data_IF_002959596417
#
_entry.id   IF_002959596417
#
_cell.length_a   1.000
_cell.length_b   1.000
_cell.length_c   1.000
_cell.angle_alpha   90.00
_cell.angle_beta   90.00
_cell.angle_gamma   90.00
#
_symmetry.space_group_name_H-M   'P 1'
#
loop_
_entity.id
_entity.type
_entity.pdbx_description
1 polymer ?
#
# COMPACT_ATOMS: atom_id res chain seq x y z
N UNK A 1 46.51 -20.93 29.99
CA UNK A 1 45.29 -20.21 30.65
C UNK A 1 44.93 -18.99 29.46
N UNK A 2 46.05 -19.04 28.50
CA UNK A 2 45.72 -18.17 27.32
C UNK A 2 45.15 -18.16 25.93
N UNK A 3 44.93 -19.67 25.70
CA UNK A 3 43.78 -19.54 24.23
C UNK A 3 42.69 -19.24 24.77
N UNK A 4 42.14 -19.44 25.63
CA UNK A 4 40.61 -19.05 26.30
C UNK A 4 40.67 -17.35 26.16
N UNK A 5 41.17 -16.90 26.66
CA UNK A 5 41.15 -15.75 26.32
C UNK A 5 41.31 -14.80 24.86
N UNK A 6 42.02 -15.42 24.07
CA UNK A 6 42.14 -15.08 22.63
C UNK A 6 40.58 -15.68 21.85
N UNK A 7 40.05 -16.82 22.49
CA UNK A 7 38.58 -17.17 21.80
C UNK A 7 37.75 -15.70 21.68
N UNK A 8 37.41 -15.64 23.67
CA UNK A 8 36.47 -14.85 23.73
C UNK A 8 36.60 -13.25 23.57
N UNK A 9 37.90 -12.69 23.12
CA UNK A 9 38.34 -11.66 22.08
C UNK A 9 38.10 -11.48 21.04
N UNK A 10 38.12 -12.64 20.13
CA UNK A 10 37.45 -13.28 18.96
C UNK A 10 36.02 -13.12 18.79
N UNK A 11 35.37 -13.65 19.49
CA UNK A 11 33.89 -13.69 19.54
C UNK A 11 33.36 -11.93 20.20
N UNK A 12 34.24 -11.30 20.71
CA UNK A 12 33.62 -9.87 21.27
C UNK A 12 34.16 -9.24 20.23
N UNK A 13 34.73 -9.67 18.82
CA UNK A 13 35.44 -8.80 17.97
C UNK A 13 34.43 -8.95 16.79
N UNK A 14 33.94 -10.11 16.50
CA UNK A 14 32.62 -10.63 16.02
C UNK A 14 31.42 -9.82 16.30
N UNK A 15 31.32 -9.97 17.79
CA UNK A 15 29.68 -9.27 18.67
C UNK A 15 30.12 -8.35 17.85
N UNK A 16 30.96 -7.61 17.75
CA UNK A 16 31.27 -6.08 17.41
C UNK A 16 31.05 -5.38 16.26
N UNK A 17 31.68 -6.50 15.35
CA UNK A 17 30.69 -6.53 14.21
C UNK A 17 29.68 -6.21 13.84
N UNK A 18 28.94 -7.32 15.01
CA UNK A 18 27.25 -7.26 14.48
C UNK A 18 26.81 -6.10 14.99
N UNK A 19 27.56 -5.29 15.50
CA UNK A 19 26.73 -3.90 16.20
C UNK A 19 27.21 -2.49 15.54
N UNK A 20 27.62 -2.49 14.19
CA UNK A 20 27.09 -1.68 13.47
C UNK A 20 26.12 -1.54 12.19
N UNK A 21 24.84 -1.98 12.76
CA UNK A 21 24.10 -1.74 11.91
C UNK A 21 23.91 -0.80 10.33
N UNK A 22 24.95 -1.40 9.25
CA UNK A 22 24.87 -0.67 8.50
C UNK A 22 23.75 0.23 8.23
N UNK A 23 22.94 1.16 8.11
CA UNK A 23 22.18 2.23 8.21
C UNK A 23 22.00 2.67 6.88
N UNK A 24 21.58 2.48 5.79
CA UNK A 24 21.76 2.64 4.56
C UNK A 24 21.50 4.30 4.44
N UNK A 25 22.41 5.18 3.76
CA UNK A 25 22.41 6.71 4.08
C UNK A 25 22.28 7.13 2.43
N UNK A 26 21.35 8.43 1.95
CA UNK A 26 21.52 8.87 0.82
C UNK A 26 20.69 10.41 0.85
N UNK A 27 21.53 11.10 -0.06
CA UNK A 27 20.26 12.34 -0.22
C UNK A 27 19.14 11.92 -0.25
N UNK A 28 18.17 12.75 -0.16
CA UNK A 28 16.66 12.32 -0.43
C UNK A 28 16.82 13.82 -1.78
N UNK A 29 15.98 13.68 -2.79
CA UNK A 29 14.96 13.91 -4.00
C UNK A 29 13.89 14.81 -3.58
N UNK A 30 14.00 15.40 -4.32
CA UNK A 30 12.47 16.26 -4.05
C UNK A 30 11.46 15.67 -4.61
N UNK A 31 11.36 14.77 -5.33
CA UNK A 31 10.85 14.06 -5.91
C UNK A 31 11.61 12.77 -5.95
N UNK A 32 10.76 11.50 -5.03
CA UNK A 32 11.73 10.57 -4.56
C UNK A 32 11.08 9.20 -4.45
N UNK A 33 11.16 7.90 -4.54
CA UNK A 33 10.39 6.72 -4.11
C UNK A 33 11.29 5.90 -3.39
N UNK A 34 10.81 5.56 -2.17
CA UNK A 34 11.91 5.38 -1.17
C UNK A 34 11.07 3.34 -0.94
N UNK A 35 11.95 2.37 -1.49
CA UNK A 35 11.42 0.82 -1.38
C UNK A 35 12.48 0.20 -0.17
N UNK A 36 13.15 1.14 -0.01
CA UNK A 36 14.45 1.27 1.10
C UNK A 36 14.17 1.37 2.28
N UNK A 37 14.62 0.75 3.69
CA UNK A 37 14.82 1.55 4.96
C UNK A 37 16.20 2.27 4.92
N UNK A 38 16.09 3.14 5.96
CA UNK A 38 17.60 3.86 5.71
C UNK A 38 17.34 5.16 6.06
N UNK A 39 18.25 6.59 6.03
CA UNK A 39 18.47 7.95 6.72
C UNK A 39 18.58 8.74 5.01
N UNK A 40 17.50 9.36 4.95
CA UNK A 40 17.76 10.52 3.56
C UNK A 40 17.64 11.41 4.38
N UNK A 41 18.29 12.67 3.97
CA UNK A 41 18.78 13.50 4.14
C UNK A 41 18.20 14.96 2.86
N UNK A 42 17.43 15.25 3.24
CA UNK A 42 17.14 16.95 2.13
C UNK A 42 18.13 18.20 2.98
N UNK A 43 18.70 18.59 2.31
CA UNK A 43 19.24 19.53 1.77
C UNK A 43 18.63 20.93 0.64
N UNK A 44 18.06 22.03 1.09
CA UNK A 44 17.52 22.91 -0.28
C UNK A 44 19.03 23.85 -0.55
N UNK A 45 18.94 23.74 -1.73
CA UNK A 45 20.10 24.70 -2.59
C UNK A 45 19.38 26.24 -3.01
N UNK A 46 18.09 25.49 -3.37
CA UNK A 46 17.18 26.73 -3.98
C UNK A 46 15.70 26.05 -3.74
N UNK A 47 14.84 27.55 -3.19
CA UNK A 47 13.59 27.47 -2.66
C UNK A 47 12.94 26.36 -3.21
N UNK A 48 12.46 25.42 -2.76
CA UNK A 48 11.26 24.03 -3.48
C UNK A 48 10.04 24.67 -3.11
N UNK A 49 9.22 24.49 -4.04
CA UNK A 49 7.55 25.22 -4.11
C UNK A 49 6.78 23.73 -3.24
N UNK A 50 7.37 22.24 -4.10
CA UNK A 50 6.24 21.36 -3.93
C UNK A 50 7.35 19.99 -3.63
N UNK A 51 7.60 19.19 -3.19
CA UNK A 51 8.43 18.53 -3.04
C UNK A 51 7.46 17.23 -2.42
N UNK A 52 7.63 16.03 -2.83
CA UNK A 52 7.32 14.54 -2.19
C UNK A 52 8.28 13.45 -2.22
N UNK A 53 7.91 12.79 -1.51
CA UNK A 53 8.62 11.44 -1.33
C UNK A 53 7.46 10.03 -1.33
N UNK A 54 7.23 9.15 -2.01
CA UNK A 54 6.45 8.29 -2.02
C UNK A 54 7.44 7.03 -1.24
N UNK A 55 6.70 6.27 -0.14
CA UNK A 55 7.12 5.49 0.14
C UNK A 55 6.23 4.37 0.39
N UNK A 56 7.50 2.78 0.15
CA UNK A 56 6.17 1.59 -0.17
C UNK A 56 7.53 0.54 0.57
N UNK A 57 6.88 -0.46 1.58
CA UNK A 57 7.10 -1.87 1.71
C UNK A 57 6.41 -2.62 1.23
N UNK A 58 7.18 -3.68 1.64
CA UNK A 58 6.38 -5.10 1.17
C UNK A 58 4.71 -5.17 1.76
N UNK A 59 4.14 -6.28 0.98
CA UNK A 59 2.68 -6.40 1.33
C UNK A 59 2.23 -6.78 2.96
N UNK A 60 2.92 -7.42 3.85
CA UNK A 60 3.49 -7.55 5.15
C UNK A 60 3.86 -6.62 5.76
N UNK A 61 4.18 -5.04 5.42
CA UNK A 61 4.96 -4.52 5.99
C UNK A 61 4.07 -3.23 6.43
N UNK A 62 4.54 -2.37 7.24
CA UNK A 62 4.24 -0.89 7.85
C UNK A 62 5.28 -0.51 7.77
N UNK A 63 5.02 1.06 7.67
CA UNK A 63 6.33 1.84 7.34
C UNK A 63 6.62 2.95 8.74
N UNK A 64 7.58 3.35 9.43
CA UNK A 64 7.59 3.74 10.53
C UNK A 64 8.30 5.14 10.28
N UNK A 65 8.20 6.28 9.95
CA UNK A 65 8.59 8.36 9.79
C UNK A 65 8.77 8.36 10.79
N UNK A 66 10.54 8.76 10.84
CA UNK A 66 10.72 10.02 12.19
C UNK A 66 11.81 10.65 11.27
N UNK A 67 11.02 12.13 11.63
CA UNK A 67 12.31 13.21 11.15
C UNK A 67 12.97 13.57 12.53
N UNK A 68 14.83 14.11 11.99
CA UNK A 68 14.90 14.26 12.89
C UNK A 68 16.39 15.63 12.09
N UNK A 69 16.91 16.38 12.96
CA UNK A 69 17.79 17.57 12.29
C UNK A 69 17.10 18.32 11.45
N UNK A 70 16.02 18.46 11.60
CA UNK A 70 14.91 19.42 11.26
C UNK A 70 15.25 21.29 11.66
N UNK A 71 15.72 21.53 10.38
CA UNK A 71 16.00 23.59 10.46
C UNK A 71 14.84 23.93 9.14
N UNK A 72 13.78 24.15 9.43
CA UNK A 72 12.53 24.96 8.46
C UNK A 72 11.96 26.28 9.38
N UNK A 73 11.74 27.01 8.62
CA UNK A 73 11.07 28.09 8.97
C UNK A 73 9.59 28.32 8.55
N UNK A 74 9.15 27.57 9.99
CA UNK A 74 7.51 27.08 9.78
C UNK A 74 6.15 28.40 10.02
N UNK A 75 7.16 29.78 10.27
CA UNK A 75 6.62 31.32 10.06
C UNK A 75 6.90 31.80 9.47
N UNK A 76 7.56 31.63 7.98
CA UNK A 76 7.62 31.88 6.60
C UNK A 76 7.03 31.03 5.76
N UNK A 77 6.29 29.84 6.58
CA UNK A 77 5.29 28.97 5.66
C UNK A 77 6.27 27.68 4.78
N UNK A 78 7.31 27.44 5.65
CA UNK A 78 8.10 25.92 5.06
C UNK A 78 6.76 24.97 6.01
N UNK A 79 6.63 24.02 5.52
CA UNK A 79 6.40 22.76 6.18
C UNK A 79 6.87 21.43 5.75
N UNK A 80 6.78 20.54 7.13
CA UNK A 80 7.05 19.08 6.48
C UNK A 80 5.56 18.46 6.73
N UNK A 81 5.09 17.36 6.16
CA UNK A 81 3.55 16.62 6.19
C UNK A 81 3.78 15.62 5.85
N UNK A 82 3.45 14.26 6.91
CA UNK A 82 3.12 13.01 6.73
C UNK A 82 1.91 12.77 6.77
N UNK A 83 1.82 11.92 5.29
CA UNK A 83 0.70 11.10 5.05
C UNK A 83 0.61 9.78 5.18
N UNK A 84 -0.63 9.35 6.39
CA UNK A 84 -0.90 8.02 6.55
C UNK A 84 -1.57 7.77 4.82
N UNK A 85 -0.83 6.94 3.92
CA UNK A 85 -1.17 6.80 2.90
C UNK A 85 -0.46 7.22 1.65
N UNK A 86 -1.08 7.03 0.38
CA UNK A 86 -0.99 8.07 -0.75
C UNK A 86 -1.39 8.44 -1.46
N UNK A 87 -1.21 9.56 -2.36
CA UNK A 87 -1.85 10.49 -3.28
C UNK A 87 -1.48 10.33 -4.53
N UNK A 88 -2.11 10.01 -5.60
CA UNK A 88 -1.52 9.61 -7.04
C UNK A 88 -2.76 10.36 -7.53
N UNK A 89 -2.24 10.75 -8.68
CA UNK A 89 -3.44 12.08 -9.38
C UNK A 89 -4.32 12.41 -8.85
N UNK A 90 -4.08 13.02 -8.06
CA UNK A 90 -5.41 13.46 -6.74
C UNK A 90 -6.36 13.01 -6.34
N UNK A 91 -5.90 11.60 -6.52
CA UNK A 91 -6.53 10.49 -5.76
C UNK A 91 -6.09 10.03 -4.48
N UNK A 92 -6.74 9.84 -3.23
CA UNK A 92 -6.13 9.19 -2.09
C UNK A 92 -6.26 7.90 -2.03
N UNK A 93 -5.00 6.83 -1.26
CA UNK A 93 -5.16 5.48 -1.38
C UNK A 93 -4.91 5.04 0.22
N UNK A 94 -5.29 4.24 0.62
CA UNK A 94 -6.73 4.01 0.42
C UNK A 94 -7.91 5.38 0.87
N UNK A 95 -9.06 4.57 0.37
CA UNK A 95 -10.41 5.45 0.10
C UNK A 95 -10.39 5.84 1.46
N UNK A 96 -11.84 7.18 1.48
CA UNK A 96 -12.29 6.93 2.68
C UNK A 96 -12.91 5.83 3.41
N UNK A 97 -13.80 5.32 2.72
CA UNK A 97 -14.45 4.36 2.81
C UNK A 97 -13.83 3.20 3.62
N UNK A 98 -12.82 2.39 3.21
CA UNK A 98 -11.62 1.36 3.24
C UNK A 98 -10.40 1.69 4.77
N UNK A 99 -10.36 2.82 4.97
CA UNK A 99 -9.05 3.37 5.87
C UNK A 99 -9.80 3.50 7.44
N UNK A 100 -9.32 3.02 8.66
CA UNK A 100 -9.98 3.69 9.67
C UNK A 100 -10.08 4.92 9.89
N UNK A 101 -9.10 5.51 9.63
CA UNK A 101 -8.80 6.88 10.74
C UNK A 101 -9.75 7.51 9.20
N UNK A 102 -10.17 9.07 9.65
CA UNK A 102 -10.85 10.05 8.89
C UNK A 102 -9.45 10.66 8.14
N UNK A 103 -9.94 11.16 7.08
CA UNK A 103 -8.19 11.78 6.15
C UNK A 103 -7.82 13.31 7.48
N UNK A 104 -8.35 13.74 8.09
CA UNK A 104 -7.69 14.76 8.85
C UNK A 104 -7.01 14.58 9.60
N UNK A 105 -6.96 13.13 10.36
CA UNK A 105 -6.19 12.16 11.14
C UNK A 105 -4.80 11.26 10.65
N UNK A 106 -5.34 11.53 9.16
CA UNK A 106 -4.09 11.00 8.29
C UNK A 106 -2.70 11.84 8.09
N UNK A 107 -3.16 12.85 8.38
CA UNK A 107 -2.31 14.07 8.17
C UNK A 107 -1.49 14.16 9.56
N UNK A 108 -0.52 14.11 9.52
CA UNK A 108 0.75 15.05 10.57
C UNK A 108 1.67 16.04 9.83
N UNK A 109 1.20 16.97 10.45
CA UNK A 109 1.93 18.29 10.35
C UNK A 109 3.49 18.36 11.12
N UNK A 110 4.48 18.42 11.28
CA UNK A 110 5.64 18.80 11.84
C UNK A 110 5.30 20.12 12.48
N UNK A 111 4.96 21.36 11.53
CA UNK A 111 4.97 22.90 12.23
C UNK A 111 3.92 22.93 13.20
N UNK A 112 2.33 22.15 13.17
CA UNK A 112 1.68 22.36 13.92
C UNK A 112 0.96 21.35 15.13
N UNK A 113 1.76 19.95 15.11
CA UNK A 113 1.67 18.93 16.01
C UNK A 113 2.69 18.83 17.20
N UNK A 114 2.29 18.60 18.38
CA UNK A 114 2.93 18.28 19.63
C UNK A 114 3.63 17.04 19.53
N UNK A 115 3.51 16.39 18.53
CA UNK A 115 4.20 14.91 17.62
C UNK A 115 5.85 15.19 17.14
N UNK A 116 5.85 16.33 16.95
CA UNK A 116 6.86 16.48 15.96
C UNK A 116 8.53 15.96 16.12
N UNK A 117 8.82 15.05 17.40
CA UNK A 117 10.06 14.58 17.61
C UNK A 117 9.62 12.70 17.69
N UNK A 118 8.54 12.21 17.33
CA UNK A 118 7.97 10.95 17.54
C UNK A 118 7.76 10.39 16.07
N UNK A 119 7.88 8.95 16.46
CA UNK A 119 7.82 8.08 15.08
C UNK A 119 6.82 8.01 14.78
N UNK A 120 6.06 8.08 13.23
CA UNK A 120 4.95 8.17 12.88
C UNK A 120 4.66 6.86 12.09
N UNK A 121 3.71 5.79 12.77
CA UNK A 121 3.63 4.74 11.70
C UNK A 121 2.45 4.85 11.22
N UNK A 122 2.44 3.97 9.68
CA UNK A 122 1.57 4.26 8.71
C UNK A 122 0.96 3.03 9.11
N UNK A 123 -0.06 3.22 8.37
CA UNK A 123 -1.71 2.10 8.78
C UNK A 123 -1.26 0.96 7.65
N UNK A 124 -0.78 1.39 6.39
CA UNK A 124 -0.71 0.42 5.15
C UNK A 124 0.92 0.52 5.26
N UNK A 125 1.07 -0.67 3.79
CA UNK A 125 2.61 -0.74 3.57
C UNK A 125 2.99 0.56 2.76
N UNK A 126 2.32 1.50 2.56
CA UNK A 126 2.81 3.10 1.57
C UNK A 126 2.80 4.40 2.91
N UNK A 127 3.66 4.94 2.87
CA UNK A 127 3.15 5.98 3.01
C UNK A 127 3.82 7.43 2.05
N UNK A 128 3.11 8.57 2.55
CA UNK A 128 3.77 9.79 1.16
C UNK A 128 4.49 10.75 2.33
N UNK A 129 5.51 11.46 2.34
CA UNK A 129 5.99 12.96 3.22
C UNK A 129 5.57 13.54 1.99
N UNK A 130 5.36 15.05 2.21
CA UNK A 130 5.30 16.20 1.57
C UNK A 130 5.67 17.67 2.23
N UNK A 131 6.69 18.16 1.22
CA UNK A 131 7.35 19.73 1.97
C UNK A 131 7.59 20.35 1.06
N UNK A 132 8.01 21.90 1.99
CA UNK A 132 7.95 22.99 0.99
C UNK A 132 9.13 23.72 2.00
N UNK A 133 10.21 24.11 1.19
CA UNK A 133 11.29 25.04 2.23
C UNK A 133 11.88 25.59 1.19
N UNK A 134 11.74 26.98 1.76
CA UNK A 134 11.93 27.85 1.18
C UNK A 134 13.68 28.27 0.78
N UNK A 135 14.21 28.47 2.63
CA UNK A 135 15.32 28.91 2.91
C UNK A 135 16.22 28.14 2.63
N UNK A 136 17.76 28.52 1.60
CA UNK A 136 18.41 27.88 1.81
C UNK A 136 19.50 27.58 2.77
N UNK A 137 19.70 26.00 2.55
CA UNK A 137 20.49 25.41 3.81
C UNK A 137 19.56 24.75 5.11
N UNK A 138 18.48 24.83 4.80
CA UNK A 138 17.63 24.39 5.64
C UNK A 138 17.01 23.15 4.70
N UNK A 139 16.73 22.21 5.98
CA UNK A 139 16.91 20.50 5.95
C UNK A 139 16.40 20.25 6.68
N UNK A 140 16.46 18.55 6.51
CA UNK A 140 15.96 17.75 7.55
C UNK A 140 16.07 16.12 7.18
N UNK A 141 16.15 15.29 8.28
CA UNK A 141 16.50 14.25 8.06
C UNK A 141 15.82 12.99 8.16
N UNK A 142 15.19 11.95 7.34
CA UNK A 142 14.05 11.10 7.22
C UNK A 142 14.72 10.23 7.72
N UNK A 143 14.13 9.45 8.66
CA UNK A 143 14.73 7.93 8.91
C UNK A 143 12.96 7.14 8.80
N UNK A 144 13.79 6.19 7.82
CA UNK A 144 12.86 5.16 7.02
C UNK A 144 12.77 3.64 7.89
N UNK A 145 11.96 3.30 8.42
CA UNK A 145 12.28 1.94 9.30
C UNK A 145 10.79 1.15 8.68
N UNK A 146 10.82 -0.29 8.22
CA UNK A 146 9.67 -1.04 8.12
C UNK A 146 9.43 -2.21 9.22
N UNK A 147 8.54 -2.74 9.79
CA UNK A 147 8.03 -3.28 10.56
C UNK A 147 7.10 -4.69 9.93
N UNK A 148 7.04 -5.03 10.26
CA UNK A 148 6.04 -6.44 10.27
C UNK A 148 4.95 -6.17 10.23
N UNK A 149 3.66 -6.80 9.61
CA UNK A 149 2.78 -6.38 10.08
C UNK A 149 2.03 -7.88 9.49
N UNK A 150 1.41 -8.34 10.94
CA UNK A 150 0.70 -10.05 10.62
C UNK A 150 -0.79 -9.61 10.06
N UNK A 151 -1.37 -8.92 9.69
CA UNK A 151 -2.88 -8.60 9.59
C UNK A 151 -2.78 -7.64 8.88
N UNK A 152 -2.07 -7.30 7.28
CA UNK A 152 -1.51 -6.36 6.02
C UNK A 152 -3.33 -6.19 5.94
N UNK A 153 -4.16 -4.83 5.52
CA UNK A 153 -4.74 -4.45 4.88
C UNK A 153 -4.61 -3.19 4.19
N UNK A 154 -5.41 -3.20 3.40
CA UNK A 154 -5.27 -1.93 2.00
C UNK A 154 -3.65 -1.72 1.64
N UNK A 155 -3.85 -2.52 0.82
CA UNK A 155 -2.22 -2.73 0.48
C UNK A 155 -1.53 -2.26 -1.00
N UNK A 156 -0.75 -1.80 -1.01
CA UNK A 156 -0.37 -1.90 -2.44
C UNK A 156 1.25 -2.80 -3.14
N UNK A 157 1.15 -3.29 -4.08
CA UNK A 157 1.95 -4.35 -4.85
C UNK A 157 2.96 -3.28 -5.20
N UNK A 158 3.99 -3.67 -4.89
CA UNK A 158 5.50 -2.91 -5.52
C UNK A 158 6.07 -3.83 -6.65
N UNK A 159 5.77 -5.27 -6.88
CA UNK A 159 5.28 -5.97 -7.92
C UNK A 159 4.69 -5.78 -9.07
N UNK A 160 4.66 -6.18 -10.22
CA UNK A 160 3.92 -5.77 -11.15
C UNK A 160 3.23 -7.68 -11.33
N UNK A 161 3.94 -8.89 -10.55
CA UNK A 161 3.55 -10.08 -10.40
C UNK A 161 3.83 -10.49 -9.08
N UNK A 162 3.02 -11.82 -8.53
CA UNK A 162 2.52 -12.38 -7.24
C UNK A 162 1.94 -12.59 -6.73
N UNK A 163 1.92 -13.23 -5.73
CA UNK A 163 0.46 -13.98 -5.10
C UNK A 163 0.09 -13.61 -3.80
N UNK A 164 -0.58 -13.66 -3.34
CA UNK A 164 -1.16 -12.93 -2.24
C UNK A 164 -2.59 -13.12 -1.38
N UNK A 165 -2.34 -13.39 -0.15
CA UNK A 165 -3.69 -14.30 0.80
C UNK A 165 -4.18 -13.06 1.47
N UNK A 166 -5.01 -12.65 1.41
CA UNK A 166 -5.96 -11.60 2.28
C UNK A 166 -7.04 -12.45 3.43
N UNK A 167 -6.91 -12.42 4.33
CA UNK A 167 -7.49 -12.68 5.76
C UNK A 167 -8.17 -11.56 6.25
N UNK A 168 -9.10 -11.51 6.94
CA UNK A 168 -9.84 -10.74 7.62
C UNK A 168 -10.79 -11.92 8.36
N UNK A 169 -10.20 -11.50 10.09
CA UNK A 169 -10.68 -12.32 10.88
C UNK A 169 -11.87 -11.70 11.50
N UNK A 170 -12.91 -12.11 11.63
CA UNK A 170 -13.98 -11.47 12.60
C UNK A 170 -14.01 -9.83 12.55
N UNK A 171 -13.65 -9.38 11.62
CA UNK A 171 -13.72 -7.64 11.43
C UNK A 171 -14.68 -7.25 10.32
N UNK A 172 -15.23 -5.93 11.18
CA UNK A 172 -16.32 -5.32 10.28
C UNK A 172 -15.71 -4.61 9.43
N UNK A 173 -14.70 -4.54 8.62
CA UNK A 173 -13.89 -3.34 7.44
C UNK A 173 -13.47 -4.31 6.16
N UNK A 174 -13.12 -3.12 5.53
CA UNK A 174 -12.76 -3.27 4.21
C UNK A 174 -11.65 -3.73 3.95
N UNK A 175 -11.08 -4.39 3.23
CA UNK A 175 -9.51 -4.42 2.88
C UNK A 175 -9.06 -4.61 1.42
N UNK A 176 -8.29 -3.46 0.73
CA UNK A 176 -8.12 -3.60 -0.73
C UNK A 176 -6.48 -4.37 -0.70
N UNK A 177 -6.01 -4.63 -1.66
CA UNK A 177 -4.87 -5.29 -2.59
C UNK A 177 -4.96 -4.76 -3.81
N UNK A 178 -3.89 -3.39 -4.02
CA UNK A 178 -4.39 -2.64 -5.32
C UNK A 178 -2.68 -2.94 -5.87
N UNK A 179 -2.84 -3.25 -6.89
CA UNK A 179 -1.92 -3.40 -7.99
C UNK A 179 -2.19 -2.27 -9.08
N UNK A 180 -0.53 -1.55 -9.16
CA UNK A 180 -0.74 -0.02 -9.95
C UNK A 180 -0.04 -0.85 -11.54
N UNK A 181 -0.77 -1.82 -11.91
CA UNK A 181 -0.10 -2.50 -13.36
C UNK A 181 -1.61 -2.98 -14.03
N UNK A 182 -1.41 -2.87 -15.32
CA UNK A 182 -2.49 -3.90 -15.68
C UNK A 182 -2.24 -5.08 -15.48
N UNK A 183 -2.91 -6.14 -15.17
CA UNK A 183 -2.44 -7.23 -14.74
C UNK A 183 -3.91 -8.54 -14.87
N UNK A 184 -2.93 -9.64 -15.02
CA UNK A 184 -4.06 -10.79 -15.12
C UNK A 184 -4.15 -11.49 -13.93
N UNK A 185 -5.33 -11.48 -13.64
CA UNK A 185 -5.94 -11.94 -11.96
C UNK A 185 -6.60 -13.24 -11.90
N UNK A 186 -5.55 -14.37 -11.06
CA UNK A 186 -6.15 -15.72 -10.62
C UNK A 186 -6.71 -16.01 -9.56
N UNK A 187 -8.05 -16.11 -9.13
CA UNK A 187 -8.49 -16.52 -8.10
C UNK A 187 -8.39 -17.79 -7.49
N UNK A 188 -6.74 -17.99 -6.63
CA UNK A 188 -6.84 -19.42 -6.38
C UNK A 188 -7.63 -19.95 -5.22
N UNK A 189 -8.01 -19.29 -4.22
CA UNK A 189 -9.04 -19.83 -3.13
C UNK A 189 -9.95 -18.24 -2.62
N UNK A 190 -10.89 -19.07 -2.27
CA UNK A 190 -12.03 -18.06 -2.18
C UNK A 190 -13.11 -18.66 -0.61
N UNK A 191 -12.83 -18.29 0.55
CA UNK A 191 -13.77 -18.37 1.80
C UNK A 191 -14.34 -18.02 2.34
N UNK A 192 -15.45 -17.47 2.58
CA UNK A 192 -16.40 -16.45 3.00
C UNK A 192 -17.63 -17.19 3.62
N UNK A 193 -18.12 -16.04 4.55
CA UNK A 193 -18.89 -15.97 5.75
C UNK A 193 -20.12 -16.44 4.90
N UNK A 194 -21.01 -17.63 5.58
CA UNK A 194 -21.96 -17.93 4.47
C UNK A 194 -22.01 -18.32 3.34
N UNK A 195 -21.21 -18.89 2.83
CA UNK A 195 -20.91 -20.18 2.13
C UNK A 195 -21.59 -21.44 2.49
N UNK A 196 -22.49 -21.22 3.53
CA UNK A 196 -23.72 -22.30 3.88
C UNK A 196 -24.97 -22.30 4.17
N UNK A 197 -26.14 -22.39 2.92
CA UNK A 197 -27.33 -23.10 3.12
C UNK A 197 -27.17 -23.05 1.47
N UNK A 198 -27.61 -24.44 1.13
CA UNK A 198 -28.47 -24.92 0.30
C UNK A 198 -29.37 -24.11 -0.67
N UNK A 199 -29.36 -24.56 -1.84
CA UNK A 199 -30.50 -23.92 -3.03
C UNK A 199 -30.39 -23.07 -3.72
N UNK A 200 -28.91 -22.93 -4.62
CA UNK A 200 -29.16 -22.52 -6.07
C UNK A 200 -28.14 -23.49 -6.96
N UNK A 201 -28.93 -23.53 -7.83
CA UNK A 201 -28.62 -24.61 -9.06
C UNK A 201 -26.85 -24.13 -9.42
N UNK A 202 -26.36 -25.65 -10.30
CA UNK A 202 -25.08 -25.49 -10.48
C UNK A 202 -25.13 -25.03 -12.11
N UNK A 203 -25.69 -24.07 -12.19
CA UNK A 203 -26.23 -23.64 -13.77
C UNK A 203 -26.53 -22.43 -14.13
N UNK A 204 -26.11 -20.92 -13.30
CA UNK A 204 -26.34 -20.00 -13.49
C UNK A 204 -24.53 -19.43 -14.00
N UNK A 205 -24.32 -18.31 -14.63
CA UNK A 205 -23.01 -18.02 -14.84
C UNK A 205 -22.65 -16.65 -14.24
N UNK A 206 -22.06 -16.44 -13.90
CA UNK A 206 -21.19 -15.15 -12.75
C UNK A 206 -22.45 -14.59 -12.90
N UNK A 207 -23.23 -14.00 -11.86
CA UNK A 207 -24.38 -13.68 -11.20
C UNK A 207 -23.47 -12.26 -11.06
N UNK A 208 -23.70 -10.87 -11.85
CA UNK A 208 -23.43 -9.63 -11.16
C UNK A 208 -24.41 -9.33 -10.12
N UNK A 209 -23.72 -9.02 -8.87
CA UNK A 209 -24.84 -8.40 -7.67
C UNK A 209 -24.90 -9.33 -6.60
N UNK A 210 -23.36 -9.26 -5.87
CA UNK A 210 -22.95 -9.84 -4.26
C UNK A 210 -22.93 -8.23 -3.30
N UNK A 211 -23.48 -7.41 -3.91
CA UNK A 211 -23.54 -6.00 -2.66
C UNK A 211 -24.53 -6.23 -2.23
N UNK A 212 -24.88 -6.32 -0.66
CA UNK A 212 -25.67 -7.32 0.05
C UNK A 212 -25.60 -8.44 0.77
N UNK A 213 -24.93 -9.51 0.14
CA UNK A 213 -24.44 -10.58 0.86
C UNK A 213 -24.04 -10.33 2.16
N UNK A 214 -23.38 -9.56 2.12
CA UNK A 214 -22.51 -9.11 3.99
C UNK A 214 -21.08 -8.99 3.89
N UNK A 215 -20.74 -10.54 2.99
CA UNK A 215 -19.33 -11.00 2.80
C UNK A 215 -19.44 -11.14 1.37
N UNK A 216 -18.22 -10.26 0.50
CA UNK A 216 -17.75 -10.52 -1.11
C UNK A 216 -16.39 -10.03 -1.13
N UNK A 217 -16.01 -10.59 -2.35
CA UNK A 217 -15.02 -9.99 -3.05
C UNK A 217 -15.77 -8.47 -4.36
N UNK A 218 -14.59 -7.73 -4.35
CA UNK A 218 -15.05 -7.29 -5.23
C UNK A 218 -13.32 -7.34 -6.32
N UNK A 219 -13.78 -6.92 -7.52
CA UNK A 219 -12.79 -7.00 -8.27
C UNK A 219 -12.63 -5.69 -9.43
N UNK A 220 -11.94 -4.67 -8.62
CA UNK A 220 -12.60 -3.23 -9.15
C UNK A 220 -11.24 -2.93 -10.43
N UNK A 221 -11.13 -2.20 -11.56
CA UNK A 221 -10.47 -1.65 -12.41
C UNK A 221 -10.79 0.39 -12.45
N UNK A 222 -9.40 0.50 -12.70
CA UNK A 222 -9.31 1.93 -13.01
C UNK A 222 -8.15 3.14 -13.33
N UNK A 223 -8.50 4.19 -13.39
CA UNK A 223 -7.10 5.01 -13.63
C UNK A 223 -6.35 5.48 -12.26
N UNK A 224 -7.45 5.15 -11.59
CA UNK A 224 -7.02 5.97 -10.03
C UNK A 224 -6.75 5.25 -8.97
N UNK A 225 -6.53 5.57 -7.74
CA UNK A 225 -6.15 4.51 -6.35
C UNK A 225 -7.33 4.91 -5.56
N UNK A 226 -8.80 5.65 -5.98
CA UNK A 226 -9.54 5.50 -4.77
C UNK A 226 -10.62 4.27 -5.04
N UNK A 227 -10.40 3.24 -4.27
CA UNK A 227 -11.54 2.32 -4.73
C UNK A 227 -13.18 2.66 -4.84
N UNK A 228 -13.24 3.65 -4.17
CA UNK A 228 -14.82 4.19 -4.06
C UNK A 228 -15.23 5.02 -5.63
N UNK A 229 -14.33 4.50 -6.65
CA UNK A 229 -14.62 5.70 -7.65
C UNK A 229 -13.94 4.81 -9.03
N UNK A 230 -13.36 3.22 -8.78
CA UNK A 230 -13.32 2.26 -9.57
C UNK A 230 -14.12 1.61 -10.18
N UNK A 231 -14.32 1.03 -11.44
CA UNK A 231 -15.53 0.52 -11.49
C UNK A 231 -15.33 -1.06 -11.18
N UNK A 232 -16.68 -1.64 -10.72
CA UNK A 232 -16.43 -2.58 -10.14
C UNK A 232 -16.51 -3.83 -11.75
N UNK A 233 -15.55 -4.28 -12.06
CA UNK A 233 -15.63 -5.40 -12.80
C UNK A 233 -15.72 -6.64 -12.67
N UNK A 234 -16.28 -7.01 -11.18
CA UNK A 234 -16.69 -8.50 -10.87
C UNK A 234 -17.29 -8.57 -10.03
N UNK A 235 -17.84 -9.51 -8.98
CA UNK A 235 -18.30 -9.08 -7.42
C UNK A 235 -18.13 -10.90 -7.22
N UNK A 236 -18.06 -11.24 -6.31
CA UNK A 236 -17.96 -12.50 -5.71
C UNK A 236 -18.22 -12.91 -4.32
N UNK A 237 -19.56 -13.77 -4.09
CA UNK A 237 -19.98 -13.98 -2.89
C UNK A 237 -19.64 -15.22 -2.41
N UNK A 238 -19.51 -16.65 -3.45
CA UNK A 238 -19.40 -17.97 -3.29
C UNK A 238 -17.79 -18.28 -3.81
N UNK A 239 -17.42 -19.69 -3.60
CA UNK A 239 -16.12 -19.80 -4.44
C UNK A 239 -16.48 -20.70 -5.78
N UNK A 240 -16.22 -19.99 -6.60
CA UNK A 240 -16.23 -20.16 -8.25
C UNK A 240 -15.56 -21.89 -8.58
N UNK A 241 -16.60 -22.34 -9.22
CA UNK A 241 -15.99 -24.03 -9.98
C UNK A 241 -15.25 -23.36 -10.57
N UNK A 242 -14.26 -23.27 -10.55
CA UNK A 242 -12.96 -23.30 -11.19
C UNK A 242 -11.75 -22.21 -10.43
N UNK A 243 -10.84 -22.30 -11.39
CA UNK A 243 -9.63 -21.12 -11.10
C UNK A 243 -10.06 -20.02 -12.07
N UNK A 244 -11.02 -18.93 -11.21
CA UNK A 244 -11.39 -17.61 -12.02
C UNK A 244 -10.06 -17.00 -12.44
N UNK A 245 -9.88 -16.84 -14.04
CA UNK A 245 -8.74 -16.06 -14.40
C UNK A 245 -9.35 -14.82 -14.96
N UNK A 246 -8.97 -13.72 -14.60
CA UNK A 246 -9.54 -12.35 -15.29
C UNK A 246 -8.22 -11.52 -15.63
N UNK A 247 -8.41 -10.69 -16.96
CA UNK A 247 -7.38 -9.96 -17.59
C UNK A 247 -8.27 -8.44 -17.04
N UNK A 248 -7.52 -7.77 -16.63
CA UNK A 248 -7.40 -6.42 -15.95
C UNK A 248 -6.79 -6.00 -16.92
N UNK A 249 -7.13 -4.76 -18.08
CA UNK A 249 -6.06 -3.86 -18.94
C UNK A 249 -6.19 -2.49 -17.86
N UNK A 250 -6.57 -2.05 -16.69
CA UNK A 250 -6.76 -0.77 -16.23
C UNK A 250 -5.17 -0.32 -15.75
N UNK A 251 -4.73 0.53 -16.06
CA UNK A 251 -3.41 1.29 -14.81
C UNK A 251 -3.58 0.60 -13.95
N UNK A 252 -4.62 0.69 -13.04
CA UNK A 252 -4.32 0.23 -11.65
C UNK A 252 -5.76 -1.05 -11.36
N UNK A 253 -5.65 -1.80 -10.98
CA UNK A 253 -6.35 -3.12 -10.09
C UNK A 253 -6.88 -3.26 -9.06
N UNK A 254 -7.54 -4.10 -8.44
CA UNK A 254 -7.86 -3.62 -7.03
C UNK A 254 -8.76 -4.97 -6.98
N UNK A 255 -8.02 -6.03 -5.51
CA UNK A 255 -9.17 -6.90 -4.94
C UNK A 255 -9.70 -6.42 -3.72
N UNK A 256 -11.07 -6.22 -3.22
CA UNK A 256 -10.73 -5.72 -2.27
C UNK A 256 -12.11 -6.51 -1.64
N UNK A 257 -12.09 -7.10 -0.46
CA UNK A 257 -12.98 -8.03 0.52
C UNK A 257 -13.57 -7.38 1.37
N UNK A 258 -14.91 -7.29 1.39
CA UNK A 258 -15.76 -6.28 1.96
C UNK A 258 -16.05 -7.76 2.57
N UNK A 259 -16.00 -7.09 4.27
CA UNK A 259 -16.52 -8.00 5.53
C UNK A 259 -17.44 -7.56 6.51
N UNK A 260 -18.88 -7.95 7.08
CA UNK A 260 -19.51 -7.84 7.69
C UNK A 260 -18.91 -8.22 9.13
N UNK A 261 -17.70 -8.64 9.34
CA UNK A 261 -17.36 -8.94 10.30
C UNK A 261 -18.07 -10.51 11.31
N UNK A 262 -18.82 -11.04 10.87
CA UNK A 262 -19.55 -12.01 11.30
C UNK A 262 -18.46 -13.51 11.17
N UNK A 263 -17.76 -13.22 10.43
CA UNK A 263 -16.80 -14.60 9.80
C UNK A 263 -15.56 -14.31 9.89
N UNK A 264 -14.78 -15.41 9.43
CA UNK A 264 -13.54 -15.32 9.10
C UNK A 264 -13.20 -15.75 7.36
N UNK A 265 -12.73 -14.00 6.86
CA UNK A 265 -13.05 -13.90 5.25
C UNK A 265 -11.59 -14.56 4.86
N UNK A 266 -11.59 -15.13 3.84
CA UNK A 266 -9.98 -15.66 3.09
C UNK A 266 -9.91 -15.21 1.58
N UNK A 267 -9.16 -14.74 1.30
CA UNK A 267 -9.27 -14.78 -0.45
C UNK A 267 -7.53 -15.03 -1.21
N UNK A 268 -7.34 -15.92 -2.02
CA UNK A 268 -6.17 -15.66 -2.52
C UNK A 268 -5.69 -15.98 -3.74
N UNK A 269 -5.35 -14.88 -4.13
CA UNK A 269 -4.62 -14.71 -5.81
C UNK A 269 -3.46 -15.31 -6.09
N UNK A 270 -3.45 -14.79 -6.95
CA UNK A 270 -2.18 -14.25 -8.30
C UNK A 270 -2.34 -13.33 -9.59
N UNK A 271 -1.71 -12.84 -9.29
CA UNK A 271 -1.35 -11.90 -10.55
C UNK A 271 -0.19 -12.11 -11.10
N UNK A 272 0.03 -11.60 -12.82
CA UNK A 272 0.86 -11.22 -13.62
C UNK A 272 0.81 -10.20 -14.96
N UNK A 273 1.72 -9.16 -14.86
CA UNK A 273 1.39 -8.22 -15.99
C UNK A 273 0.99 -8.75 -17.30
N UNK A 274 -0.11 -8.35 -17.76
CA UNK A 274 -0.59 -8.24 -18.89
C UNK A 274 0.48 -8.05 -20.21
N UNK A 275 0.56 -9.17 -21.10
CA UNK A 275 1.59 -8.55 -22.11
C UNK A 275 0.65 -7.10 -22.86
N UNK A 276 1.94 -6.90 -24.07
CA UNK A 276 1.55 -5.25 -24.47
C UNK A 276 0.41 -5.94 -25.51
N UNK A 277 0.36 -7.62 -26.26
CA UNK A 277 -0.61 -7.85 -27.17
C UNK A 277 -1.86 -8.84 -26.11
N UNK A 278 -1.93 -9.15 -25.22
CA UNK A 278 -3.10 -9.47 -24.50
C UNK A 278 -3.57 -8.20 -23.65
N UNK A 279 -3.17 -6.98 -23.61
CA UNK A 279 -4.23 -5.80 -23.19
C UNK A 279 -5.30 -5.87 -24.02
N UNK A 280 -6.99 -5.29 -23.87
CA UNK A 280 -7.65 -5.05 -24.51
C UNK A 280 -7.11 -4.06 -25.92
N UNK A 281 -7.49 -4.37 -27.19
CA UNK A 281 -7.12 -3.34 -28.09
C UNK A 281 -8.10 -1.92 -27.49
N UNK A 282 -7.61 -1.04 -27.83
CA UNK A 282 -8.93 -0.05 -27.65
C UNK A 282 -9.28 0.22 -29.17
N UNK A 283 -10.43 -0.81 -29.57
CA UNK A 283 -11.26 -0.80 -31.22
C UNK A 283 -12.72 0.16 -30.64
N UNK A 284 -12.95 0.76 -31.65
CA UNK A 284 -13.37 1.50 -31.50
C UNK A 284 -14.73 1.27 -31.97
N UNK A 285 -15.19 0.05 -31.62
CA UNK A 285 -16.53 -0.32 -32.15
C UNK A 285 -16.59 -1.48 -31.43
N UNK A 286 -16.14 -1.97 -29.86
CA UNK A 286 -16.78 -2.96 -29.11
C UNK A 286 -17.21 -2.41 -27.69
N UNK A 287 -18.05 -2.63 -27.31
CA UNK A 287 -18.81 -2.09 -25.79
C UNK A 287 -17.75 -2.32 -24.87
N UNK A 288 -16.81 -3.18 -24.59
CA UNK A 288 -16.02 -3.26 -23.22
C UNK A 288 -14.68 -2.41 -23.00
N UNK A 289 -14.73 -1.47 -23.16
CA UNK A 289 -13.79 -0.82 -22.69
C UNK A 289 -13.63 -0.61 -21.13
N UNK A 290 -13.39 -1.29 -20.13
CA UNK A 290 -14.26 -0.74 -18.65
C UNK A 290 -13.59 -0.05 -18.10
N UNK A 291 -11.92 0.39 -18.60
CA UNK A 291 -11.25 0.98 -18.20
C UNK A 291 -10.81 2.82 -18.61
N UNK A 292 -11.85 3.19 -19.44
CA UNK A 292 -11.90 4.56 -20.48
C UNK A 292 -13.35 5.28 -19.78
N UNK A 293 -13.36 4.58 -18.06
CA UNK A 293 -14.60 5.70 -17.73
C UNK A 293 -14.05 6.08 -16.09
N UNK A 294 -13.90 7.73 -16.12
CA UNK A 294 -13.35 8.20 -15.30
C UNK A 294 -13.02 9.87 -15.31
#
# INVERSE_FOLDING_TARGET
>A
NEAAEGLYSMLSLEQKRSSEDFIFRRPLRCLDMLATEGQFTFMTAQPQLACAAFLIGEPTEVISLELSDVNIDCSAGDFIKIFDGWVLKGEKFPSSQDHPLPLRQRYTDYCSSSAAGGAVLSSQNVAMVFFRIHSPDSGFTLTVKKQHNPMPCNIMSQSPEGSFTMVMPHHHWNCSFSIIYPVELQLTELSLGQAKSNELSPQRPMRWGCTGSGDYVELLGGNGVDTSKMYPMADLCFSPSGLTQMRMGCDNSVVRLVSSGNYVNRVSFRYRLLGRSEQPQASENSLDDFCTVG
#
